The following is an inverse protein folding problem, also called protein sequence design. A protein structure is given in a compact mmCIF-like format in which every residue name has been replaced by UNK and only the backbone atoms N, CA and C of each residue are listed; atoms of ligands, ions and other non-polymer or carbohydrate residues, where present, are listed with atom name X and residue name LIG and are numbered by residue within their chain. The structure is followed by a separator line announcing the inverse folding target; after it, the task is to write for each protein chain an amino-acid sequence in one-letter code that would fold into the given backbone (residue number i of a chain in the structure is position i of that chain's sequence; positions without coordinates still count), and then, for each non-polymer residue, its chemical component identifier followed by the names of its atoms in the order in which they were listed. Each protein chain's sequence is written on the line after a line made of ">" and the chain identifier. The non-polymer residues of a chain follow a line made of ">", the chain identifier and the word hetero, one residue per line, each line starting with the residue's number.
data_IF_744108404615
#
_entry.id   IF_744108404615
#
_cell.length_a   1.000
_cell.length_b   1.000
_cell.length_c   1.000
_cell.angle_alpha   90.00
_cell.angle_beta   90.00
_cell.angle_gamma   90.00
#
_symmetry.space_group_name_H-M   'P 1'
#
loop_
_entity.id
_entity.type
_entity.pdbx_description
1 polymer ?
#
# COMPACT_ATOMS: atom_id res chain seq x y z
N UNK A 1 11.68 4.58 5.65
CA UNK A 1 11.82 5.33 6.90
C UNK A 1 10.60 6.45 7.97
N UNK A 2 9.58 6.37 6.55
CA UNK A 2 8.39 7.15 7.50
C UNK A 2 7.66 6.25 8.11
N UNK A 3 7.94 5.06 8.08
CA UNK A 3 7.26 4.06 9.14
C UNK A 3 7.97 3.08 10.53
N UNK A 4 9.46 4.00 10.05
CA UNK A 4 9.82 3.39 11.43
C UNK A 4 10.07 3.28 12.70
N UNK A 5 9.20 4.33 13.12
CA UNK A 5 8.79 4.39 14.75
C UNK A 5 7.22 3.77 15.14
N UNK A 6 6.71 3.09 13.79
CA UNK A 6 5.69 2.34 13.49
C UNK A 6 5.29 1.47 14.28
N UNK A 7 5.01 0.62 15.51
CA UNK A 7 5.37 -0.62 16.43
C UNK A 7 4.53 -1.83 15.57
N UNK A 8 5.19 -2.54 14.69
CA UNK A 8 4.71 -3.48 13.51
C UNK A 8 3.92 -4.69 14.20
N UNK A 9 4.63 -4.84 15.59
CA UNK A 9 4.26 -5.86 16.56
C UNK A 9 3.20 -5.85 17.13
N UNK A 10 2.79 -4.60 17.81
CA UNK A 10 1.53 -4.05 18.30
C UNK A 10 0.24 -5.70 18.08
N UNK A 11 -0.11 -6.29 18.95
CA UNK A 11 -1.02 -6.91 18.75
C UNK A 11 -2.32 -6.00 18.71
N UNK A 12 -3.18 -6.91 17.68
CA UNK A 12 -4.62 -5.90 16.84
C UNK A 12 -5.27 -7.29 16.82
N UNK A 13 -7.03 -7.50 17.13
CA UNK A 13 -7.97 -7.95 17.33
C UNK A 13 -8.63 -8.24 15.81
N UNK A 14 -9.16 -9.24 15.71
CA UNK A 14 -10.32 -8.54 14.50
C UNK A 14 -11.32 -7.81 14.55
N UNK A 15 -11.86 -7.44 15.71
CA UNK A 15 -12.59 -6.31 16.59
C UNK A 15 -11.64 -4.99 16.02
N UNK A 16 -10.57 -4.98 16.45
CA UNK A 16 -9.37 -3.82 16.13
C UNK A 16 -9.38 -3.47 14.53
N UNK A 17 -9.46 -4.19 13.47
CA UNK A 17 -9.55 -4.39 12.37
C UNK A 17 -10.99 -4.10 11.68
N UNK A 18 -11.97 -3.96 12.54
CA UNK A 18 -13.54 -3.80 12.16
C UNK A 18 -13.33 -2.16 11.69
N UNK A 19 -12.85 -1.34 12.37
CA UNK A 19 -12.13 -0.18 12.66
C UNK A 19 -12.50 0.54 10.94
N UNK A 20 -11.75 -0.21 10.26
CA UNK A 20 -11.03 -0.12 8.99
C UNK A 20 -12.48 -0.21 8.06
N UNK A 21 -13.44 -0.30 8.68
CA UNK A 21 -14.38 -1.17 7.30
C UNK A 21 -15.20 0.38 7.20
N UNK A 22 -15.00 1.45 8.79
CA UNK A 22 -16.03 2.57 8.29
C UNK A 22 -14.66 3.78 8.04
N UNK A 23 -13.54 2.87 7.48
CA UNK A 23 -12.69 4.37 6.76
C UNK A 23 -12.10 4.48 5.48
N UNK A 24 -12.81 4.89 4.28
CA UNK A 24 -12.59 4.87 3.03
C UNK A 24 -11.48 5.22 2.44
N UNK A 25 -11.08 4.32 0.95
CA UNK A 25 -9.95 4.34 -0.01
C UNK A 25 -9.33 5.55 0.34
N UNK A 26 -10.16 6.43 0.02
CA UNK A 26 -9.70 8.18 -0.14
C UNK A 26 -9.08 8.60 1.20
N UNK A 27 -9.73 8.53 2.34
CA UNK A 27 -9.03 8.56 3.79
C UNK A 27 -7.53 8.30 4.03
N UNK A 28 -7.50 6.79 3.43
CA UNK A 28 -6.47 5.70 3.71
C UNK A 28 -5.41 6.12 2.75
N UNK A 29 -5.45 7.05 1.61
CA UNK A 29 -4.71 7.40 0.70
C UNK A 29 -4.55 9.18 1.19
N UNK A 30 -5.44 9.42 1.99
CA UNK A 30 -5.06 11.06 2.16
C UNK A 30 -3.70 11.06 3.26
N UNK A 31 -4.13 9.55 4.19
CA UNK A 31 -3.48 10.11 5.83
C UNK A 31 -1.97 9.53 4.98
N UNK A 32 -1.98 8.81 3.78
CA UNK A 32 -0.74 8.27 3.44
C UNK A 32 -0.05 9.12 2.80
N UNK A 33 -0.10 9.99 1.76
CA UNK A 33 0.20 11.57 1.35
C UNK A 33 0.44 12.34 2.55
N UNK A 34 -0.38 12.66 3.61
CA UNK A 34 0.10 13.28 4.51
C UNK A 34 1.45 12.88 5.06
N UNK A 35 1.83 11.91 5.89
CA UNK A 35 2.93 10.94 6.32
C UNK A 35 3.82 10.69 5.12
N UNK A 36 3.81 10.64 4.25
CA UNK A 36 5.17 10.59 2.79
C UNK A 36 5.71 12.41 3.15
N UNK A 37 4.37 13.13 3.32
CA UNK A 37 4.58 14.76 2.81
C UNK A 37 4.46 15.40 1.45
N UNK A 38 3.63 14.61 0.87
CA UNK A 38 3.08 14.72 -0.29
C UNK A 38 2.30 16.10 -0.16
N UNK A 39 3.02 17.60 -0.39
CA UNK A 39 2.09 18.53 -0.56
C UNK A 39 0.14 19.12 -0.81
N UNK A 40 -0.06 18.04 -1.92
CA UNK A 40 -0.88 18.46 -2.66
C UNK A 40 -1.80 16.93 -3.15
N UNK A 41 -2.60 16.65 -2.99
CA UNK A 41 -4.10 15.72 -3.75
C UNK A 41 -3.32 15.62 -5.07
N UNK A 42 -2.80 14.02 -5.26
CA UNK A 42 -2.37 13.63 -6.45
C UNK A 42 -3.67 13.27 -7.25
N UNK A 43 -4.07 13.91 -8.26
CA UNK A 43 -4.98 13.49 -9.39
C UNK A 43 -3.87 12.48 -10.04
N UNK A 44 -4.92 12.32 -11.02
CA UNK A 44 -4.88 10.70 -11.78
C UNK A 44 -4.43 10.61 -12.74
N UNK A 45 -2.84 11.58 -12.96
CA UNK A 45 -1.81 11.30 -14.08
C UNK A 45 -1.50 10.04 -13.86
N UNK A 46 -0.58 9.60 -14.44
CA UNK A 46 -0.62 8.09 -13.91
C UNK A 46 -1.36 7.12 -13.47
N UNK A 47 -2.25 7.90 -13.12
CA UNK A 47 -3.73 7.22 -11.67
C UNK A 47 -3.77 6.09 -12.74
N UNK A 48 -4.15 5.70 -13.86
CA UNK A 48 -4.13 4.05 -14.59
C UNK A 48 -2.88 2.99 -14.04
N UNK A 49 -2.29 3.46 -13.84
CA UNK A 49 -0.90 2.40 -13.26
C UNK A 49 -0.67 2.49 -11.49
N UNK A 50 -1.04 3.63 -11.06
CA UNK A 50 -1.28 3.40 -9.06
C UNK A 50 -1.91 4.43 -8.56
N UNK A 51 -2.15 4.17 -7.73
CA UNK A 51 -3.29 5.06 -6.61
C UNK A 51 -2.47 6.28 -6.33
N UNK A 52 -1.01 5.94 -5.51
CA UNK A 52 -0.08 6.91 -5.24
C UNK A 52 1.24 7.15 -6.23
N UNK A 53 1.87 8.24 -6.33
CA UNK A 53 2.87 7.75 -6.62
C UNK A 53 4.02 8.95 -5.94
N UNK A 54 5.23 8.15 -5.39
CA UNK A 54 5.56 9.56 -4.68
C UNK A 54 7.30 9.09 -4.90
N UNK A 55 8.30 10.58 -5.02
CA UNK A 55 9.69 10.31 -4.58
C UNK A 55 10.52 10.92 -3.86
N UNK A 56 9.27 11.28 -2.40
CA UNK A 56 9.44 11.13 -1.07
C UNK A 56 9.70 10.22 -0.22
N UNK A 57 9.85 8.82 -0.62
CA UNK A 57 10.58 7.95 0.13
C UNK A 57 11.72 8.17 0.43
N UNK A 58 11.98 7.68 1.66
CA UNK A 58 13.44 7.51 2.01
C UNK A 58 13.48 5.97 2.50
N UNK A 59 14.82 5.11 1.88
CA UNK A 59 14.94 4.02 3.11
C UNK A 59 16.33 3.81 3.59
N UNK A 60 16.85 3.70 4.18
CA UNK A 60 17.77 4.04 5.31
C UNK A 60 18.62 5.39 4.76
N UNK A 61 17.79 6.08 4.92
CA UNK A 61 18.40 7.74 4.36
C UNK A 61 18.51 8.48 2.82
N UNK A 62 18.23 7.26 2.15
CA UNK A 62 18.47 6.73 0.93
C UNK A 62 17.22 7.29 -0.27
N UNK A 63 16.76 8.72 -0.80
CA UNK A 63 16.25 8.90 -1.60
C UNK A 63 15.29 7.66 -2.72
N UNK A 64 14.20 7.31 -2.73
CA UNK A 64 13.54 6.44 -3.49
C UNK A 64 12.25 6.95 -3.59
N UNK A 65 11.88 6.39 -5.08
CA UNK A 65 10.75 6.72 -5.60
C UNK A 65 9.39 5.29 -5.23
N UNK A 66 8.13 5.33 -4.66
CA UNK A 66 7.26 4.37 -4.58
C UNK A 66 5.87 4.58 -5.21
N UNK A 67 5.42 3.34 -6.06
CA UNK A 67 3.92 3.02 -6.20
C UNK A 67 3.25 2.17 -5.64
N UNK A 68 1.97 2.87 -4.77
CA UNK A 68 0.78 1.84 -4.53
C UNK A 68 -0.01 2.09 -4.91
N UNK A 69 -0.94 0.56 -4.52
CA UNK A 69 -1.80 0.12 -5.29
C UNK A 69 -2.65 0.19 -3.41
N UNK A 70 -4.10 0.93 -3.79
CA UNK A 70 -5.15 0.94 -2.55
C UNK A 70 -6.15 0.09 -2.56
N UNK A 71 -6.71 -0.39 -1.55
CA UNK A 71 -8.31 -1.40 -1.60
C UNK A 71 -8.90 -0.86 -0.19
N UNK A 72 -9.51 0.09 -0.47
CA UNK A 72 -10.46 0.19 0.74
C UNK A 72 -12.19 -0.95 0.76
N UNK A 73 -12.87 -0.10 1.50
CA UNK A 73 -13.64 -1.21 2.80
C UNK A 73 -14.90 -1.49 1.98
N UNK A 74 -14.49 -1.20 0.45
CA UNK A 74 -15.96 -1.57 -0.76
C UNK A 74 -15.51 -3.10 -0.97
N UNK A 75 -14.11 -3.65 -0.51
CA UNK A 75 -13.38 -4.91 -0.43
C UNK A 75 -12.90 -5.43 0.48
N UNK A 76 -13.47 -5.32 1.65
CA UNK A 76 -13.48 -5.50 3.35
C UNK A 76 -13.80 -7.54 3.36
N UNK A 77 -12.65 -7.78 2.71
CA UNK A 77 -12.37 -9.52 3.15
C UNK A 77 -10.94 -9.49 2.32
N UNK A 78 -9.99 -10.94 2.99
CA UNK A 78 -9.23 -11.21 2.17
C UNK A 78 -9.32 -11.13 1.58
N UNK A 79 -7.68 -10.15 0.91
CA UNK A 79 -7.59 -9.64 -0.67
C UNK A 79 -7.52 -10.70 -1.49
N UNK A 80 -7.96 -11.04 -2.33
CA UNK A 80 -7.67 -12.16 -3.61
C UNK A 80 -7.00 -11.22 -4.88
N UNK A 81 -6.60 -12.12 -5.75
CA UNK A 81 -6.08 -11.55 -6.59
C UNK A 81 -7.10 -10.94 -7.94
N UNK A 82 -7.98 -11.55 -7.76
CA UNK A 82 -9.59 -11.19 -8.54
C UNK A 82 -9.78 -9.64 -8.24
N UNK A 83 -9.90 -9.18 -6.76
CA UNK A 83 -9.95 -7.85 -6.30
C UNK A 83 -8.93 -6.95 -6.67
N UNK A 84 -7.63 -7.09 -7.51
CA UNK A 84 -6.77 -6.60 -8.36
C UNK A 84 -6.90 -6.54 -9.49
N UNK A 85 -8.23 -6.15 -10.18
CA UNK A 85 -8.53 -6.34 -11.58
C UNK A 85 -8.41 -7.77 -11.84
N UNK A 86 -8.82 -8.48 -13.01
CA UNK A 86 -8.87 -9.21 -14.21
C UNK A 86 -7.53 -9.49 -14.09
N UNK A 87 -7.15 -10.83 -13.59
CA UNK A 87 -5.84 -11.85 -13.35
C UNK A 87 -4.80 -10.70 -12.67
N UNK A 88 -5.25 -10.03 -11.90
CA UNK A 88 -4.31 -9.22 -10.84
C UNK A 88 -3.85 -8.05 -11.64
N UNK A 89 -4.33 -7.56 -13.12
CA UNK A 89 -3.71 -6.39 -13.71
C UNK A 89 -3.51 -5.18 -12.78
N UNK A 90 -3.69 -5.05 -11.87
CA UNK A 90 -3.38 -3.69 -11.24
C UNK A 90 -1.78 -4.04 -10.78
N UNK A 91 -1.73 -5.33 -10.30
CA UNK A 91 -0.01 -5.26 -9.88
C UNK A 91 0.72 -5.23 -11.09
N UNK A 92 -0.02 -5.87 -12.16
CA UNK A 92 0.78 -5.61 -13.71
C UNK A 92 1.32 -4.00 -14.01
N UNK A 93 -0.01 -3.40 -13.46
CA UNK A 93 0.47 -1.76 -13.86
C UNK A 93 1.29 -1.02 -13.15
N UNK A 94 1.36 -1.65 -11.54
CA UNK A 94 2.19 -1.12 -10.39
C UNK A 94 3.48 -1.20 -11.12
N UNK A 95 3.66 -2.53 -11.66
CA UNK A 95 5.34 -3.25 -11.57
C UNK A 95 5.84 -2.29 -13.10
N UNK A 96 4.83 -1.83 -14.11
CA UNK A 96 5.11 -1.23 -15.34
C UNK A 96 5.27 0.52 -14.78
N UNK A 97 5.40 0.97 -13.76
CA UNK A 97 5.90 2.47 -13.25
C UNK A 97 7.31 1.89 -12.80
N UNK A 98 8.32 3.11 -12.91
CA UNK A 98 9.96 3.33 -12.59
C UNK A 98 10.12 2.94 -11.08
N UNK A 99 9.19 3.15 -10.35
CA UNK A 99 9.29 2.78 -8.95
C UNK A 99 10.57 1.98 -8.36
N UNK A 100 10.85 2.18 -7.91
CA UNK A 100 11.79 1.70 -6.33
C UNK A 100 11.30 0.44 -5.56
N UNK A 101 10.30 1.00 -5.05
CA UNK A 101 9.14 0.31 -4.28
C UNK A 101 7.84 0.50 -4.43
N UNK A 102 7.63 -1.28 -4.51
CA UNK A 102 6.26 -1.28 -4.88
C UNK A 102 5.09 -1.76 -4.01
N UNK A 103 4.11 -0.95 -3.62
CA UNK A 103 3.52 -1.30 -1.95
C UNK A 103 2.11 -1.61 -2.44
N UNK A 104 1.50 -2.75 -1.91
CA UNK A 104 -0.19 -3.00 -1.86
C UNK A 104 -0.27 -3.07 -0.88
N UNK A 105 -1.85 -1.97 -0.60
CA UNK A 105 -2.23 -1.86 0.96
C UNK A 105 -3.69 -2.43 0.32
N UNK A 106 -4.43 -3.16 1.89
CA UNK A 106 -5.55 -3.10 1.76
C UNK A 106 -6.43 -3.03 3.15
N UNK A 107 -7.33 -3.17 3.39
CA UNK A 107 -8.45 -2.37 4.72
C UNK A 107 -8.68 -4.17 5.58
N UNK A 108 -7.76 -4.99 4.79
CA UNK A 108 -8.14 -6.57 5.37
C UNK A 108 -6.95 -7.23 5.56
N UNK A 109 -6.89 -8.68 5.78
CA UNK A 109 -5.70 -9.15 5.93
C UNK A 109 -5.53 -9.70 3.86
N UNK A 110 -4.14 -9.77 3.36
CA UNK A 110 -3.88 -10.32 2.15
C UNK A 110 -3.40 -11.56 2.07
N UNK A 111 -4.30 -12.32 0.60
CA UNK A 111 -4.13 -13.68 0.83
C UNK A 111 -2.33 -13.80 -0.26
N UNK A 112 -1.87 -15.56 0.45
CA UNK A 112 -0.51 -15.45 0.27
C UNK A 112 -0.06 -15.40 -1.33
N UNK A 113 -1.24 -16.04 -2.53
CA UNK A 113 -0.94 -15.91 -3.30
C UNK A 113 -1.26 -14.21 -4.13
N UNK A 114 -1.30 -13.27 -3.54
CA UNK A 114 -1.58 -11.62 -4.23
C UNK A 114 0.14 -10.99 -3.86
N UNK A 115 0.93 -11.85 -1.94
CA UNK A 115 1.72 -11.65 -1.93
C UNK A 115 2.74 -12.14 -3.18
N UNK A 116 2.77 -13.46 -3.46
CA UNK A 116 3.65 -14.12 -4.44
C UNK A 116 3.20 -13.39 -5.71
N UNK A 117 2.60 -12.88 -6.24
CA UNK A 117 2.20 -12.10 -7.22
C UNK A 117 3.05 -11.04 -7.60
N UNK A 118 2.57 -9.73 -6.32
CA UNK A 118 3.51 -8.69 -6.45
C UNK A 118 5.10 -9.35 -6.31
N UNK A 119 5.33 -10.27 -5.28
CA UNK A 119 6.97 -10.74 -5.37
C UNK A 119 7.46 -11.05 -6.92
N UNK A 120 6.48 -11.95 -7.22
CA UNK A 120 7.34 -11.91 -8.94
C UNK A 120 7.22 -11.18 -9.75
N UNK A 121 6.42 -10.29 -10.04
CA UNK A 121 6.94 -8.65 -10.71
C UNK A 121 7.73 -7.82 -10.08
N UNK A 122 8.11 -7.62 -8.75
CA UNK A 122 8.97 -7.15 -8.14
C UNK A 122 10.53 -7.59 -8.79
N UNK A 123 10.53 -8.75 -8.37
CA UNK A 123 11.77 -9.55 -8.92
C UNK A 123 12.10 -9.89 -9.93
N UNK A 124 11.84 -9.45 -11.17
CA UNK A 124 11.40 -9.72 -12.43
C UNK A 124 13.43 -9.31 -12.37
N UNK A 125 14.03 -10.49 -12.98
CA UNK A 125 15.53 -10.03 -14.13
C UNK A 125 15.46 -9.32 -14.67
N UNK A 126 16.58 -8.69 -14.49
CA UNK A 126 17.10 -6.93 -15.68
C UNK A 126 16.15 -5.44 -14.43
N UNK A 127 15.53 -6.12 -13.95
CA UNK A 127 14.67 -4.58 -13.25
C UNK A 127 14.45 -5.12 -11.38
N UNK A 128 14.86 -5.42 -11.21
CA UNK A 128 14.49 -6.00 -9.25
C UNK A 128 14.52 -4.95 -8.55
N UNK A 129 13.47 -4.71 -7.49
CA UNK A 129 12.63 -4.06 -7.09
C UNK A 129 12.37 -4.51 -5.67
N UNK A 130 12.47 -3.31 -4.43
CA UNK A 130 11.61 -3.84 -3.54
C UNK A 130 9.98 -3.74 -3.73
N UNK A 131 9.42 -4.18 -2.76
CA UNK A 131 8.35 -4.62 -2.32
C UNK A 131 7.58 -4.72 -1.02
N UNK A 132 6.17 -4.29 -1.04
CA UNK A 132 5.53 -4.30 0.85
C UNK A 132 4.34 -4.49 0.56
N UNK A 133 3.92 -4.98 1.16
CA UNK A 133 2.71 -5.33 1.70
C UNK A 133 1.86 -4.56 2.74
N UNK A 134 0.96 -4.04 2.94
CA UNK A 134 0.18 -3.20 4.39
C UNK A 134 -0.90 -4.11 4.31
N UNK A 135 -0.95 -4.89 4.85
CA UNK A 135 -2.26 -5.21 5.46
C UNK A 135 -2.98 -4.77 6.43
N UNK A 136 -4.41 -5.13 6.50
CA UNK A 136 -5.67 -4.12 7.40
C UNK A 136 -4.68 -3.41 8.41
N UNK A 137 -4.20 -4.55 9.21
CA UNK A 137 -3.52 -5.01 10.36
C UNK A 137 -2.48 -4.11 10.48
N UNK A 138 -1.46 -3.59 9.52
CA UNK A 138 -0.29 -2.83 9.45
C UNK A 138 -0.94 -1.61 9.11
N UNK A 139 -1.76 -1.16 8.29
CA UNK A 139 -2.41 -0.28 8.33
C UNK A 139 -3.15 0.37 9.33
N UNK A 140 -3.68 -0.49 10.39
CA UNK A 140 -4.35 0.35 11.35
C UNK A 140 -3.30 1.02 12.83
N UNK A 141 -1.99 -0.15 12.79
CA UNK A 141 -0.89 0.48 13.16
C UNK A 141 -0.57 2.13 12.55
N UNK A 142 -0.53 2.13 11.42
CA UNK A 142 0.33 3.07 11.06
C UNK A 142 -0.33 3.93 11.12
N UNK A 143 -2.13 4.09 10.70
CA UNK A 143 -2.88 5.56 11.04
C UNK A 143 -2.98 5.02 12.26
N UNK A 144 -3.14 4.78 13.59
CA UNK A 144 -3.19 5.11 14.93
C UNK A 144 -1.41 5.81 15.83
N UNK A 145 -0.63 5.09 15.08
CA UNK A 145 0.78 6.14 14.87
C UNK A 145 0.68 7.38 14.71
N UNK A 146 -0.16 7.81 13.60
CA UNK A 146 0.08 9.00 13.10
C UNK A 146 -1.27 9.52 13.46
N UNK A 147 -2.01 8.97 14.71
CA UNK A 147 -3.35 9.57 15.00
C UNK A 147 -4.21 10.61 13.67
N UNK A 148 -4.11 9.22 12.72
CA UNK A 148 -5.00 9.38 11.79
C UNK A 148 -6.61 8.81 11.85
N UNK A 149 -6.31 7.65 13.11
CA UNK A 149 -7.62 6.68 13.25
C UNK A 149 -7.99 6.83 15.06
#
# INVERSE_FOLDING_TARGET
>A
DAFKDVDFTARLTKKDLEILRDVPEEAVKLALLDILGEPEVQKDWGGEQCDIWTDRITIDGGRHQAAFALKGPAKFHPMTVSDLGKNGDQIARLAHTAADLLVVQHCHTVKAEVVEMLRTYALRPGHVRRYMVLNGYDTLRILRHFGKV
#
